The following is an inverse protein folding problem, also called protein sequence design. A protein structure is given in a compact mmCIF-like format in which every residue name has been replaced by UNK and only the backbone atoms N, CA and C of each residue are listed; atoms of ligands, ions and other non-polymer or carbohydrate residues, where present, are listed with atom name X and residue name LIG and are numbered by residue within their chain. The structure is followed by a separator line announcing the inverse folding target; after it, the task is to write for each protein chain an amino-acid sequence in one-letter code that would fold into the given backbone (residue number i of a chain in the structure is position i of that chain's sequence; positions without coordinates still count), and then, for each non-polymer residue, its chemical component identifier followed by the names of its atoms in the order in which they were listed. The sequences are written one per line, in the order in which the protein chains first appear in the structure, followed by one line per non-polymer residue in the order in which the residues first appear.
data_IF_789278305335
#
_entry.id   IF_789278305335
#
_cell.length_a   1.000
_cell.length_b   1.000
_cell.length_c   1.000
_cell.angle_alpha   90.00
_cell.angle_beta   90.00
_cell.angle_gamma   90.00
#
_symmetry.space_group_name_H-M   'P 1'
#
loop_
_entity.id
_entity.type
_entity.pdbx_description
1 polymer ?
#
# COMPACT_ATOMS: atom_id res chain seq x y z
N UNK A 1 -4.91 2.59 27.82
CA UNK A 1 -3.57 2.65 27.05
C UNK A 1 -3.92 2.39 26.15
N UNK A 2 -4.57 2.77 24.84
CA UNK A 2 -4.87 2.38 23.63
C UNK A 2 -3.84 1.66 23.17
N UNK A 3 -3.26 0.87 22.87
CA UNK A 3 -2.42 -0.25 21.75
C UNK A 3 -2.68 0.29 20.14
N UNK A 4 -1.54 0.04 19.54
CA UNK A 4 -1.65 0.76 18.01
C UNK A 4 -2.74 0.34 17.15
N UNK A 5 -3.56 1.26 16.95
CA UNK A 5 -4.79 1.27 15.53
C UNK A 5 -4.34 0.60 14.67
N UNK A 6 -4.09 -0.56 13.71
CA UNK A 6 -3.63 -0.68 12.54
C UNK A 6 -3.63 0.36 11.80
N UNK A 7 -2.30 1.15 11.66
CA UNK A 7 -1.77 2.03 10.81
C UNK A 7 -1.03 1.24 9.60
N UNK A 8 -1.97 0.57 8.91
CA UNK A 8 -1.92 0.00 7.48
C UNK A 8 -2.56 0.65 6.12
N UNK A 9 -1.77 1.54 5.62
CA UNK A 9 -2.11 2.28 3.92
C UNK A 9 -1.32 1.40 3.21
N UNK A 10 -2.21 1.25 2.18
CA UNK A 10 -1.85 0.55 0.71
C UNK A 10 -1.52 1.68 -0.25
N UNK A 11 -0.65 1.97 -1.40
CA UNK A 11 -0.64 2.32 -1.81
C UNK A 11 -0.67 1.75 -3.28
N UNK A 12 -2.02 2.06 -4.42
CA UNK A 12 -2.42 1.26 -5.06
C UNK A 12 -2.53 2.14 -5.91
N UNK A 13 -3.16 1.34 -7.06
CA UNK A 13 -4.08 1.29 -8.74
C UNK A 13 -5.05 0.64 -8.34
N UNK A 14 -5.99 1.16 -8.75
CA UNK A 14 -7.52 -0.06 -8.85
C UNK A 14 -7.56 -0.78 -10.00
N UNK A 15 -7.03 -0.49 -11.08
CA UNK A 15 -6.50 -1.68 -11.80
C UNK A 15 -5.89 -2.49 -12.24
N UNK A 16 -4.44 -2.53 -10.99
CA UNK A 16 -3.38 -3.36 -10.72
C UNK A 16 -3.67 -4.64 -10.25
N UNK A 17 -3.36 -5.85 -10.95
CA UNK A 17 -3.42 -6.72 -10.03
C UNK A 17 -3.14 -7.62 -8.66
N UNK A 18 -2.06 -6.87 -9.08
CA UNK A 18 -0.93 -7.21 -7.93
C UNK A 18 -1.12 -6.78 -6.20
N UNK A 19 -2.36 -5.15 -6.61
CA UNK A 19 -2.88 -4.45 -6.00
C UNK A 19 -4.20 -5.06 -5.15
N UNK A 20 -4.58 -5.59 -6.29
CA UNK A 20 -6.23 -6.60 -5.92
C UNK A 20 -5.75 -7.68 -5.37
N UNK A 21 -4.81 -8.59 -4.84
CA UNK A 21 -4.04 -9.79 -4.76
C UNK A 21 -3.94 -9.61 -3.18
N UNK A 22 -3.17 -8.29 -2.87
CA UNK A 22 -2.83 -7.19 -1.79
C UNK A 22 -3.86 -7.54 -0.95
N UNK A 23 -5.32 -6.59 -1.42
CA UNK A 23 -6.19 -6.06 -0.66
C UNK A 23 -7.38 -7.19 -0.30
N UNK A 24 -7.39 -8.55 -1.39
CA UNK A 24 -7.53 -9.66 -1.25
C UNK A 24 -7.29 -10.31 -0.17
N UNK A 25 -5.76 -10.65 -0.51
CA UNK A 25 -5.31 -11.36 1.02
C UNK A 25 -5.48 -10.65 2.53
N UNK A 26 -6.31 -9.24 2.56
CA UNK A 26 -6.14 -8.64 3.55
C UNK A 26 -7.67 -8.65 3.93
N UNK A 27 -8.06 -8.63 3.34
CA UNK A 27 -9.67 -8.76 3.35
C UNK A 27 -10.02 -10.08 4.23
N UNK A 28 -9.35 -11.59 3.37
CA UNK A 28 -9.21 -12.61 3.85
C UNK A 28 -8.25 -12.70 5.62
N UNK A 29 -8.10 -11.84 6.00
CA UNK A 29 -7.16 -12.00 6.99
C UNK A 29 -8.00 -10.67 8.30
N UNK A 30 -9.28 -10.22 7.20
CA UNK A 30 -10.03 -8.81 8.58
C UNK A 30 -9.15 -8.29 8.60
N UNK A 31 -8.08 -7.90 7.98
CA UNK A 31 -7.14 -6.56 8.28
C UNK A 31 -7.49 -5.49 7.56
N UNK A 32 -8.43 -4.06 8.44
CA UNK A 32 -8.25 -3.05 7.96
C UNK A 32 -6.97 -2.22 7.61
N UNK A 33 -7.71 -1.33 6.11
CA UNK A 33 -6.27 -0.56 6.47
C UNK A 33 -6.89 0.59 5.42
N UNK A 34 -6.44 1.71 5.22
CA UNK A 34 -6.44 2.82 4.08
C UNK A 34 -5.80 2.11 2.93
N UNK A 35 -6.91 2.63 1.97
CA UNK A 35 -6.42 2.89 0.89
C UNK A 35 -6.02 3.73 0.03
N UNK A 36 -4.95 4.21 -0.82
CA UNK A 36 -4.57 5.16 -1.71
C UNK A 36 -4.48 5.12 -2.65
N UNK A 37 -5.52 5.50 -3.37
CA UNK A 37 -5.27 5.91 -5.10
C UNK A 37 -4.15 6.27 -5.69
N UNK A 38 -3.04 5.88 -6.64
CA UNK A 38 -2.09 6.45 -7.11
C UNK A 38 -2.35 6.64 -8.32
N UNK A 39 -1.46 7.71 -9.26
CA UNK A 39 -1.99 7.76 -10.38
C UNK A 39 -0.46 7.11 -11.30
N UNK A 40 -1.32 6.95 -12.50
CA UNK A 40 -0.05 5.92 -13.30
C UNK A 40 1.08 7.10 -13.87
N UNK A 41 0.82 8.17 -14.33
CA UNK A 41 1.44 9.41 -15.07
C UNK A 41 2.14 10.30 -13.68
N UNK A 42 1.23 10.49 -12.59
CA UNK A 42 1.60 11.35 -11.38
C UNK A 42 1.99 11.12 -10.44
N UNK A 43 3.07 10.12 -9.98
CA UNK A 43 3.14 9.76 -8.98
C UNK A 43 3.31 10.21 -7.68
N UNK A 44 2.47 10.13 -6.67
CA UNK A 44 2.24 10.49 -5.49
C UNK A 44 4.01 10.86 -4.42
N UNK A 45 4.12 12.14 -4.20
CA UNK A 45 5.61 12.05 -2.90
C UNK A 45 5.56 10.70 -2.18
N UNK A 46 4.43 10.62 -2.02
CA UNK A 46 4.53 9.39 -0.76
C UNK A 46 5.07 8.25 -1.50
N UNK A 47 4.64 7.51 -2.71
CA UNK A 47 4.94 6.35 -3.54
C UNK A 47 6.33 6.98 -3.72
N UNK A 48 6.73 8.05 -4.34
CA UNK A 48 8.63 8.05 -4.61
C UNK A 48 9.26 8.24 -3.30
N UNK A 49 8.44 8.44 -1.95
CA UNK A 49 9.47 8.07 -0.76
C UNK A 49 9.24 6.93 -0.34
N UNK A 50 8.40 5.97 -0.47
CA UNK A 50 8.02 4.49 -0.16
C UNK A 50 8.83 3.54 -0.66
N UNK A 51 9.47 4.05 -1.98
CA UNK A 51 9.30 2.44 -3.43
C UNK A 51 10.59 3.81 -3.87
N UNK A 52 11.83 3.94 -3.49
CA UNK A 52 12.56 4.95 -4.02
C UNK A 52 13.41 4.13 -5.83
N UNK A 53 13.01 2.92 -5.63
CA UNK A 53 14.14 1.91 -6.43
C UNK A 53 13.58 2.21 -7.54
N UNK A 54 12.10 1.67 -7.53
CA UNK A 54 11.38 0.89 -8.61
C UNK A 54 9.73 2.20 -8.99
N UNK A 55 9.36 2.76 -7.74
CA UNK A 55 8.50 3.47 -7.98
C UNK A 55 7.07 2.66 -8.54
N UNK A 56 6.97 1.77 -7.84
CA UNK A 56 5.59 1.00 -8.34
C UNK A 56 4.95 0.73 -7.38
N UNK A 57 3.49 0.29 -7.54
CA UNK A 57 2.86 -0.12 -6.90
C UNK A 57 2.51 -1.34 -6.63
N UNK A 58 1.99 -2.41 -5.86
CA UNK A 58 1.41 -1.97 -4.79
C UNK A 58 2.59 -1.71 -3.80
N UNK A 59 2.55 -0.93 -2.73
CA UNK A 59 3.28 -0.37 -1.37
C UNK A 59 2.32 -0.62 -0.47
N UNK A 60 2.91 -1.43 0.69
CA UNK A 60 2.33 -1.61 1.81
C UNK A 60 2.87 -0.93 2.91
N UNK A 61 2.42 0.61 3.63
CA UNK A 61 2.80 0.78 4.57
C UNK A 61 2.16 0.63 6.01
N UNK A 62 3.31 0.09 7.34
CA UNK A 62 2.95 0.09 8.64
C UNK A 62 3.00 0.39 9.43
N UNK A 63 3.06 1.39 10.45
CA UNK A 63 3.53 2.58 10.93
C UNK A 63 4.81 2.93 10.62
N UNK A 64 4.49 3.98 9.22
CA UNK A 64 5.62 4.67 8.48
C UNK A 64 6.33 3.66 8.21
N UNK A 65 6.65 2.31 8.34
CA UNK A 65 7.21 1.37 7.46
C UNK A 65 6.97 1.28 6.02
N UNK A 66 7.43 1.71 5.25
CA UNK A 66 7.01 0.77 3.43
C UNK A 66 7.99 -0.71 3.20
N UNK A 67 6.75 -1.72 2.92
CA UNK A 67 6.95 -2.94 2.54
C UNK A 67 6.50 -2.48 0.78
N UNK A 68 8.10 -2.40 -0.15
CA UNK A 68 7.83 -2.53 -1.17
C UNK A 68 7.70 -4.11 -1.86
N UNK A 69 7.19 -4.96 -1.96
CA UNK A 69 6.69 -5.89 -2.77
C UNK A 69 5.29 -6.40 -3.87
N UNK A 70 5.40 -7.06 -5.09
CA UNK A 70 4.61 -8.31 -5.57
C UNK A 70 5.40 -7.97 -6.83
N UNK A 71 6.38 -9.26 -6.96
CA UNK A 71 6.72 -9.55 -8.25
C UNK A 71 5.98 -10.59 -9.20
#
# INVERSE_FOLDING_TARGET
MAGAANDLKILGIWASPYVLLVRLALSIKGISYEYAEEELRHKSELLLQSNPVHNKVPVLIHGGKPLCESC
#
